data_IF_034951915010
#
_entry.id   IF_034951915010
#
_cell.length_a   1.000
_cell.length_b   1.000
_cell.length_c   1.000
_cell.angle_alpha   90.00
_cell.angle_beta   90.00
_cell.angle_gamma   90.00
#
_symmetry.space_group_name_H-M   'P 1'
#
loop_
_entity.id
_entity.type
_entity.pdbx_description
1 polymer ?
#
# COMPACT_ATOMS: atom_id res chain seq x y z
N UNK A 1 0.67 -10.50 -5.85
CA UNK A 1 -0.93 -12.03 -5.87
C UNK A 1 -2.19 -10.56 -5.99
N UNK A 2 -2.59 -10.37 -6.99
CA UNK A 2 -3.70 -9.07 -6.81
C UNK A 2 -5.28 -10.22 -6.12
N UNK A 3 -5.25 -10.97 -7.15
CA UNK A 3 -6.31 -12.10 -6.99
C UNK A 3 -6.67 -12.24 -6.12
N UNK A 4 -6.00 -12.26 -4.26
CA UNK A 4 -6.17 -12.49 -3.13
C UNK A 4 -6.77 -11.62 -2.98
N UNK A 5 -7.36 -10.40 -3.45
CA UNK A 5 -8.55 -9.56 -2.54
C UNK A 5 -9.01 -8.80 -4.14
N UNK A 6 -8.39 -8.86 -4.99
CA UNK A 6 -9.62 -8.26 -5.88
C UNK A 6 -9.72 -8.87 -7.35
N UNK A 7 -10.84 -8.47 -7.95
CA UNK A 7 -11.23 -9.39 -9.38
C UNK A 7 -9.87 -8.49 -10.41
N UNK A 8 -9.44 -8.84 -11.39
CA UNK A 8 -8.18 -8.47 -11.69
C UNK A 8 -8.84 -8.72 -13.52
N UNK A 9 -9.11 -7.59 -13.78
CA UNK A 9 -8.93 -7.43 -15.24
C UNK A 9 -7.50 -7.60 -15.82
N UNK A 10 -7.75 -7.97 -17.47
CA UNK A 10 -6.40 -8.43 -18.35
C UNK A 10 -5.72 -7.35 -18.59
N UNK A 11 -6.21 -6.45 -18.67
CA UNK A 11 -5.48 -4.93 -19.07
C UNK A 11 -4.27 -4.21 -17.77
N UNK A 12 -4.74 -5.06 -16.58
CA UNK A 12 -4.28 -4.66 -15.37
C UNK A 12 -2.63 -4.98 -15.75
N UNK A 13 -2.76 -6.14 -16.36
CA UNK A 13 -1.24 -6.89 -16.53
C UNK A 13 -0.81 -6.61 -17.70
N UNK A 14 -1.09 -5.64 -18.80
CA UNK A 14 -0.50 -5.18 -19.54
C UNK A 14 -0.15 -4.08 -18.94
N UNK A 15 -0.72 -2.96 -18.01
CA UNK A 15 -0.24 -1.85 -17.69
C UNK A 15 1.04 -2.18 -16.38
N UNK A 16 1.04 -3.76 -16.10
CA UNK A 16 2.07 -3.57 -15.21
C UNK A 16 3.31 -3.90 -15.97
N UNK A 17 3.25 -4.73 -17.53
CA UNK A 17 4.25 -4.80 -17.89
C UNK A 17 4.92 -3.45 -18.57
N UNK A 18 3.71 -2.48 -18.84
CA UNK A 18 4.46 -1.50 -19.80
C UNK A 18 5.32 -0.60 -18.57
N UNK A 19 4.92 -0.62 -17.03
CA UNK A 19 5.14 0.40 -16.24
C UNK A 19 5.94 -0.79 -15.13
N UNK A 20 7.50 -1.34 -15.24
CA UNK A 20 8.16 -2.04 -14.82
C UNK A 20 9.01 -1.31 -14.05
N UNK A 21 8.99 0.36 -14.42
CA UNK A 21 9.93 0.91 -13.61
C UNK A 21 9.43 1.69 -12.64
N UNK A 22 7.89 1.44 -12.11
CA UNK A 22 7.09 2.77 -11.44
C UNK A 22 6.00 1.94 -10.83
N UNK A 23 5.88 2.89 -9.53
CA UNK A 23 4.77 2.34 -8.91
C UNK A 23 3.63 2.64 -9.83
N UNK A 24 2.75 1.70 -9.55
CA UNK A 24 1.36 1.66 -10.02
C UNK A 24 0.23 1.20 -9.00
N UNK A 25 -0.83 2.54 -9.11
CA UNK A 25 -1.87 1.51 -7.71
C UNK A 25 -3.44 1.42 -8.74
N UNK A 26 -4.27 0.55 -8.51
CA UNK A 26 -5.11 0.20 -9.56
C UNK A 26 -6.65 0.72 -8.51
N UNK A 27 -7.39 1.00 -9.11
CA UNK A 27 -9.31 0.35 -7.95
C UNK A 27 -9.63 -0.37 -8.67
N UNK A 28 -9.73 -1.70 -7.99
CA UNK A 28 -10.66 -2.76 -8.40
C UNK A 28 -11.68 -3.51 -7.92
N UNK A 29 -12.61 -3.98 -8.45
CA UNK A 29 -13.89 -4.62 -7.43
C UNK A 29 -12.75 -5.65 -6.38
N UNK A 30 -13.81 -5.79 -5.20
CA UNK A 30 -12.66 -5.93 -3.74
C UNK A 30 -13.75 -7.43 -4.41
N UNK A 31 -13.16 -8.46 -3.75
CA UNK A 31 -13.65 -9.71 -3.50
C UNK A 31 -14.42 -9.80 -2.49
N UNK A 32 -15.69 -10.87 -2.29
CA UNK A 32 -16.74 -10.80 -1.42
C UNK A 32 -16.24 -11.24 -0.13
N UNK A 33 -15.17 -12.16 -0.25
CA UNK A 33 -14.38 -12.55 1.21
C UNK A 33 -13.38 -11.36 2.27
N UNK A 34 -12.97 -10.75 0.83
CA UNK A 34 -11.96 -9.17 1.78
C UNK A 34 -12.86 -8.49 2.85
N UNK A 35 -12.27 -8.30 3.87
CA UNK A 35 -13.15 -7.51 5.18
C UNK A 35 -13.35 -5.71 4.40
N UNK A 36 -14.37 -5.48 4.37
CA UNK A 36 -15.69 -4.41 4.00
C UNK A 36 -14.03 -3.30 4.91
N UNK A 37 -13.63 -3.58 6.42
CA UNK A 37 -12.71 -2.84 6.69
C UNK A 37 -11.70 -2.22 6.12
N UNK A 38 -10.98 -3.19 4.77
CA UNK A 38 -9.84 -2.80 3.91
C UNK A 38 -11.03 -1.71 3.32
N UNK A 39 -11.87 -1.90 2.88
CA UNK A 39 -12.04 -0.52 1.85
C UNK A 39 -13.17 0.47 2.80
N UNK A 40 -12.94 0.66 3.94
CA UNK A 40 -14.11 2.05 3.78
C UNK A 40 -15.55 1.28 3.92
N UNK A 41 -16.01 0.20 3.53
CA UNK A 41 -17.23 -0.08 3.29
C UNK A 41 -17.54 0.17 1.90
N UNK A 42 -16.41 0.35 1.02
CA UNK A 42 -16.68 0.28 -0.51
C UNK A 42 -16.51 -1.32 -0.85
N UNK A 43 -17.28 -1.39 -1.83
CA UNK A 43 -17.07 -2.43 -2.91
C UNK A 43 -15.86 -2.13 -4.10
N UNK A 44 -15.23 -1.40 -4.04
CA UNK A 44 -13.91 -1.42 -4.25
C UNK A 44 -12.75 -1.50 -3.55
N UNK A 45 -11.51 -1.94 -4.22
CA UNK A 45 -10.19 -1.99 -2.83
C UNK A 45 -9.08 -1.50 -4.36
N UNK A 46 -8.24 -0.51 -3.26
CA UNK A 46 -6.97 -0.01 -3.87
C UNK A 46 -6.01 -1.41 -3.92
N UNK A 47 -5.25 -1.43 -4.98
CA UNK A 47 -3.68 -2.43 -5.44
C UNK A 47 -3.03 -1.71 -5.85
N UNK A 48 -1.70 -1.44 -5.02
CA UNK A 48 -0.72 -1.21 -5.69
C UNK A 48 0.63 -2.23 -5.77
N UNK A 49 1.48 -1.81 -6.86
CA UNK A 49 2.53 -2.36 -6.99
C UNK A 49 3.81 -1.24 -7.00
N UNK A 50 4.64 -1.77 -6.13
CA UNK A 50 5.68 -0.37 -5.71
C UNK A 50 6.60 -1.02 -6.22
N UNK A 51 7.56 -0.20 -6.79
CA UNK A 51 9.00 0.09 -7.16
C UNK A 51 10.16 0.83 -6.52
N UNK A 52 9.79 0.44 -5.26
CA UNK A 52 10.62 0.86 -3.83
C UNK A 52 11.51 -0.36 -3.19
N UNK A 53 12.61 -0.25 -3.42
CA UNK A 53 13.60 -1.54 -3.21
C UNK A 53 13.03 -1.93 -1.80
N UNK A 54 13.14 -1.04 -0.86
CA UNK A 54 12.50 -1.21 0.93
C UNK A 54 11.22 -1.86 0.84
N UNK A 55 10.44 -1.53 0.17
CA UNK A 55 9.09 -1.62 0.01
C UNK A 55 8.66 -3.41 -0.37
N UNK A 56 9.25 -3.50 -1.41
CA UNK A 56 9.29 -4.86 -2.21
C UNK A 56 9.92 -6.04 -1.50
N UNK A 57 11.26 -5.56 -0.64
CA UNK A 57 11.94 -6.48 0.77
C UNK A 57 10.69 -6.90 1.75
N UNK A 58 10.42 -5.96 2.10
CA UNK A 58 9.21 -5.78 3.41
C UNK A 58 8.16 -6.43 2.54
N UNK A 59 7.43 -6.69 1.74
CA UNK A 59 6.15 -7.77 0.76
C UNK A 59 6.62 -9.07 0.78
N UNK A 60 8.31 -8.74 0.27
CA UNK A 60 8.79 -10.57 0.19
C UNK A 60 8.83 -11.35 1.70
N UNK A 61 9.07 -11.16 2.70
CA UNK A 61 9.16 -11.26 3.73
C UNK A 61 7.78 -11.16 4.71
N UNK A 62 6.62 -10.74 4.47
CA UNK A 62 5.60 -10.29 5.41
C UNK A 62 4.40 -10.65 4.53
N UNK A 63 4.66 -11.02 2.68
CA UNK A 63 3.49 -10.45 2.14
C UNK A 63 2.98 -9.47 1.61
N UNK A 64 1.50 -9.32 1.50
CA UNK A 64 0.99 -8.29 1.14
C UNK A 64 0.42 -7.13 2.38
N UNK A 65 0.98 -6.20 2.24
CA UNK A 65 1.13 -4.87 3.14
C UNK A 65 -0.01 -4.23 3.09
N UNK A 66 -1.30 -3.91 3.66
CA UNK A 66 -1.72 -2.73 4.24
C UNK A 66 -1.46 -1.46 4.76
N UNK A 67 -1.40 -0.47 3.60
CA UNK A 67 -0.52 0.84 4.32
C UNK A 67 -1.29 2.09 4.25
N UNK A 68 -1.41 3.25 4.28
CA UNK A 68 -1.39 4.41 4.51
C UNK A 68 -0.05 5.42 4.60
N UNK A 69 -0.52 6.69 4.60
CA UNK A 69 0.20 7.72 4.97
C UNK A 69 0.45 7.79 6.09
N UNK A 70 1.97 7.88 7.05
CA UNK A 70 2.67 7.25 7.72
C UNK A 70 2.14 8.65 8.88
N UNK A 71 0.75 8.74 8.73
CA UNK A 71 0.92 10.30 9.60
C UNK A 71 -0.55 10.21 10.61
N UNK A 72 -0.33 11.26 11.29
CA UNK A 72 -1.54 11.18 12.68
C UNK A 72 -2.72 12.30 11.52
N UNK A 73 -4.12 11.40 11.96
CA UNK A 73 -5.34 11.46 10.54
C UNK A 73 -5.44 13.41 10.55
N UNK A 74 -5.34 13.64 9.56
CA UNK A 74 -5.86 15.44 9.22
C UNK A 74 -4.12 16.42 9.24
N UNK A 75 -3.13 15.69 9.98
CA UNK A 75 -2.01 16.14 9.56
C UNK A 75 -1.06 15.80 8.07
N UNK A 76 -0.28 16.58 7.66
CA UNK A 76 0.85 16.78 6.31
C UNK A 76 1.60 14.76 6.61
N UNK A 77 1.36 14.66 5.42
CA UNK A 77 1.92 12.96 5.85
C UNK A 77 4.18 13.41 5.90
N UNK A 78 4.56 12.75 6.86
CA UNK A 78 5.95 13.11 6.81
C UNK A 78 6.50 13.03 5.68
N UNK A 79 7.50 13.70 5.67
CA UNK A 79 9.00 13.86 4.13
C UNK A 79 9.96 13.18 5.40
N UNK A 80 10.08 13.37 6.34
CA UNK A 80 11.52 12.77 7.05
C UNK A 80 11.07 11.55 8.05
N UNK A 81 12.46 11.40 8.45
CA UNK A 81 12.01 10.62 9.82
C UNK A 81 11.84 11.37 11.19
N UNK A 82 12.15 12.53 11.17
CA UNK A 82 12.10 13.56 12.37
C UNK A 82 10.67 13.90 12.18
N UNK A 83 9.94 14.03 11.20
CA UNK A 83 8.35 14.81 11.04
C UNK A 83 7.84 13.30 11.27
N UNK A 84 8.44 11.85 10.92
CA UNK A 84 7.23 10.72 11.54
C UNK A 84 7.48 10.63 12.81
N UNK A 85 8.55 10.58 13.10
CA UNK A 85 8.98 10.72 14.98
C UNK A 85 8.39 11.68 15.62
N UNK A 86 8.06 13.10 15.40
CA UNK A 86 7.02 14.04 15.96
C UNK A 86 5.52 13.42 15.96
N UNK A 87 5.09 13.20 15.29
CA UNK A 87 4.02 13.14 14.94
C UNK A 87 3.53 11.72 15.06
N UNK A 88 4.54 10.43 14.71
CA UNK A 88 3.68 9.32 15.41
C UNK A 88 4.47 8.66 17.14
N UNK A 89 5.44 9.33 17.47
CA UNK A 89 6.03 9.05 18.67
C UNK A 89 6.33 7.29 19.01
N UNK A 90 5.62 6.96 20.28
CA UNK A 90 5.70 5.66 20.53
C UNK A 90 4.16 5.11 20.31
N UNK A 91 3.51 5.31 18.64
CA UNK A 91 2.09 4.79 18.74
C UNK A 91 2.38 4.01 17.73
N UNK A 92 3.70 3.17 17.54
CA UNK A 92 3.98 2.77 16.22
C UNK A 92 5.28 1.77 16.83
N UNK A 93 5.24 0.30 16.65
CA UNK A 93 6.32 -0.20 16.80
C UNK A 93 7.85 -0.07 16.61
N UNK A 94 7.75 0.06 14.97
CA UNK A 94 9.08 0.21 14.28
C UNK A 94 9.24 1.59 13.88
N UNK A 95 10.44 1.89 13.53
CA UNK A 95 10.60 2.86 12.41
C UNK A 95 11.68 2.17 11.48
N UNK A 96 11.29 2.34 9.96
CA UNK A 96 12.51 2.04 9.05
C UNK A 96 12.71 3.21 7.88
N UNK A 97 14.16 3.97 8.18
CA UNK A 97 14.75 4.96 7.69
C UNK A 97 15.35 4.42 6.54
N UNK A 98 15.18 5.19 5.45
CA UNK A 98 15.90 4.44 4.28
C UNK A 98 15.94 5.21 3.08
N UNK A 99 16.27 6.94 3.74
CA UNK A 99 16.44 8.00 2.77
C UNK A 99 15.49 8.87 2.84
#
# INVERSE_FOLDING_TARGET
>A
DFEIVAEVPEFVWDVLEMMEAVSVAFLLPRLPEVPKALTGGRDTIVVRVVHHPLAIALCDVAGPIISTSANLHGREPPRTMEEARDQLGGGVDYYIDYG
#
